data_IF_505669435237
#
_entry.id   IF_505669435237
#
_cell.length_a   1.000
_cell.length_b   1.000
_cell.length_c   1.000
_cell.angle_alpha   90.00
_cell.angle_beta   90.00
_cell.angle_gamma   90.00
#
_symmetry.space_group_name_H-M   'P 1'
#
loop_
_entity.id
_entity.type
_entity.pdbx_description
1 polymer ?
#
# COMPACT_ATOMS: atom_id res chain seq x y z
N UNK A 1 19.55 2.27 -29.09
CA UNK A 1 19.90 2.03 -27.38
C UNK A 1 18.48 1.46 -27.12
N UNK A 2 19.33 0.35 -25.91
CA UNK A 2 17.68 -0.21 -24.93
C UNK A 2 17.65 0.68 -23.96
N UNK A 3 16.90 0.14 -23.28
CA UNK A 3 16.55 1.18 -22.51
C UNK A 3 16.77 0.89 -21.08
N UNK A 4 16.90 1.47 -20.00
CA UNK A 4 16.94 0.88 -18.59
C UNK A 4 16.24 0.32 -17.90
N UNK A 5 15.38 -0.39 -17.00
CA UNK A 5 14.65 -0.52 -16.22
C UNK A 5 15.07 -0.93 -15.57
N UNK A 6 14.67 -0.39 -14.24
CA UNK A 6 15.14 -1.43 -12.84
C UNK A 6 13.91 -1.76 -12.22
N UNK A 7 13.95 -2.44 -11.90
CA UNK A 7 13.01 -3.67 -10.82
C UNK A 7 13.08 -3.46 -9.88
N UNK A 8 12.35 -3.10 -9.10
CA UNK A 8 12.81 -3.39 -7.20
C UNK A 8 12.03 -4.98 -7.17
N UNK A 9 12.79 -5.61 -6.12
CA UNK A 9 12.35 -6.77 -6.06
C UNK A 9 12.49 -7.94 -7.28
N UNK A 10 12.85 -7.68 -8.74
CA UNK A 10 12.75 -8.69 -9.51
C UNK A 10 13.41 -9.97 -9.09
N UNK A 11 12.49 -11.03 -9.52
CA UNK A 11 13.28 -12.30 -9.35
C UNK A 11 13.67 -12.91 -10.41
N UNK A 12 13.95 -13.99 -10.43
CA UNK A 12 14.13 -14.81 -12.01
C UNK A 12 12.84 -15.39 -12.54
N UNK A 13 11.85 -15.53 -11.98
CA UNK A 13 10.21 -16.14 -12.36
C UNK A 13 9.87 -15.09 -13.04
N UNK A 14 9.53 -13.91 -12.87
CA UNK A 14 9.40 -12.48 -13.02
C UNK A 14 10.10 -11.78 -14.05
N UNK A 15 11.64 -11.92 -14.07
CA UNK A 15 12.33 -11.65 -14.49
C UNK A 15 12.15 -12.68 -16.38
N UNK A 16 11.76 -13.84 -16.29
CA UNK A 16 11.96 -14.59 -17.32
C UNK A 16 10.34 -14.33 -18.18
N UNK A 17 9.02 -13.74 -17.32
CA UNK A 17 8.26 -13.29 -17.81
C UNK A 17 8.17 -12.12 -18.61
N UNK A 18 9.00 -10.81 -17.96
CA UNK A 18 9.37 -9.73 -18.80
C UNK A 18 10.04 -9.71 -19.99
N UNK A 19 11.25 -10.85 -20.27
CA UNK A 19 11.79 -11.03 -21.34
C UNK A 19 10.81 -12.02 -22.49
N UNK A 20 9.77 -12.02 -22.15
CA UNK A 20 8.90 -12.93 -22.96
C UNK A 20 7.94 -11.80 -23.46
N UNK A 21 7.85 -10.80 -22.54
CA UNK A 21 6.46 -9.93 -23.57
C UNK A 21 6.72 -8.94 -24.88
N UNK A 22 6.37 -8.16 -25.48
CA UNK A 22 6.49 -7.84 -26.81
C UNK A 22 6.85 -6.44 -26.33
N UNK A 23 8.21 -6.36 -27.34
CA UNK A 23 9.00 -4.94 -27.24
C UNK A 23 10.08 -5.34 -25.75
N UNK A 24 10.53 -6.82 -25.56
CA UNK A 24 11.23 -6.99 -24.63
C UNK A 24 12.73 -7.32 -24.65
N UNK A 25 12.64 -6.70 -26.03
CA UNK A 25 14.23 -6.81 -26.83
C UNK A 25 14.91 -5.31 -26.64
N UNK A 26 13.80 -4.82 -26.27
CA UNK A 26 14.21 -3.21 -26.07
C UNK A 26 14.84 -2.41 -24.71
N UNK A 27 14.52 -3.23 -24.38
CA UNK A 27 14.83 -2.81 -22.49
C UNK A 27 16.02 -4.11 -22.23
N UNK A 28 16.52 -3.73 -21.01
CA UNK A 28 16.94 -3.97 -19.94
C UNK A 28 16.56 -3.96 -18.44
N UNK A 29 15.93 -5.39 -18.58
CA UNK A 29 15.41 -5.36 -16.82
C UNK A 29 16.26 -5.39 -16.30
N UNK A 30 16.75 -5.03 -15.07
CA UNK A 30 18.03 -4.39 -14.13
C UNK A 30 17.31 -4.68 -12.77
N UNK A 31 17.71 -5.87 -11.71
CA UNK A 31 17.33 -5.99 -10.67
C UNK A 31 17.97 -4.54 -9.90
N UNK A 32 16.90 -3.92 -8.80
CA UNK A 32 17.02 -3.27 -8.07
C UNK A 32 16.13 -3.80 -6.82
N UNK A 33 17.13 -4.13 -5.84
CA UNK A 33 17.23 -4.94 -4.49
C UNK A 33 16.74 -6.39 -4.85
N UNK A 34 17.54 -7.11 -3.77
CA UNK A 34 17.20 -8.48 -3.34
C UNK A 34 15.63 -8.47 -3.08
N UNK A 35 14.48 -9.11 -3.50
CA UNK A 35 13.18 -9.85 -3.07
C UNK A 35 13.45 -9.95 -1.68
N UNK A 36 14.44 -10.86 -1.38
CA UNK A 36 14.64 -11.53 -0.28
C UNK A 36 14.67 -10.49 1.23
N UNK A 37 15.80 -9.39 0.80
CA UNK A 37 16.13 -8.56 1.84
C UNK A 37 14.85 -7.60 2.11
N UNK A 38 13.25 -7.85 0.94
CA UNK A 38 12.34 -6.89 1.04
C UNK A 38 11.21 -7.60 1.89
N UNK A 39 11.37 -8.99 2.17
CA UNK A 39 10.00 -9.57 2.72
C UNK A 39 10.80 -10.06 4.69
N UNK A 40 11.33 -8.87 5.40
CA UNK A 40 11.50 -9.43 6.78
C UNK A 40 10.02 -9.12 7.43
N UNK A 41 9.50 -10.57 7.79
CA UNK A 41 8.15 -10.41 7.76
C UNK A 41 7.97 -9.71 9.32
N UNK A 42 8.96 -9.04 9.92
CA UNK A 42 9.10 -8.46 11.85
C UNK A 42 9.03 -6.64 11.78
N UNK A 43 9.30 -6.31 10.49
CA UNK A 43 9.22 -5.14 10.36
C UNK A 43 9.92 -4.31 8.82
N UNK A 44 8.87 -3.88 8.38
CA UNK A 44 8.66 -2.61 6.99
C UNK A 44 10.43 -2.10 6.97
N UNK A 45 11.76 -1.94 7.11
CA UNK A 45 12.72 -1.06 6.96
C UNK A 45 12.89 0.10 6.10
N UNK A 46 11.77 0.41 5.22
CA UNK A 46 11.75 1.30 4.23
C UNK A 46 12.82 2.60 3.99
N UNK A 47 13.38 3.51 5.13
CA UNK A 47 14.24 3.66 5.00
C UNK A 47 15.74 3.19 4.40
N UNK A 48 16.16 2.32 5.23
CA UNK A 48 16.97 1.31 4.82
C UNK A 48 17.01 1.04 3.17
N UNK A 49 15.90 0.19 2.74
CA UNK A 49 15.57 0.38 1.44
C UNK A 49 15.91 0.97 0.29
N UNK A 50 15.08 2.33 0.55
CA UNK A 50 15.50 3.43 0.36
C UNK A 50 17.15 3.71 -0.07
N UNK A 51 17.50 3.88 1.08
CA UNK A 51 19.28 4.28 1.04
C UNK A 51 20.03 2.94 0.09
N UNK A 52 19.27 1.91 0.06
CA UNK A 52 19.87 0.61 -0.84
C UNK A 52 19.99 0.67 -1.93
N UNK A 53 18.05 1.01 -2.34
CA UNK A 53 17.71 1.20 -3.97
C UNK A 53 18.90 2.62 -4.27
N UNK A 54 19.18 3.55 -3.53
CA UNK A 54 19.86 4.59 -3.83
C UNK A 54 21.30 4.55 -4.11
N UNK A 55 22.15 3.69 -3.51
CA UNK A 55 23.19 3.61 -3.35
C UNK A 55 23.47 2.75 -4.89
N UNK A 56 22.86 1.26 -4.83
CA UNK A 56 22.79 0.64 -5.89
C UNK A 56 22.38 1.50 -7.50
N UNK A 57 21.37 2.41 -7.24
CA UNK A 57 21.03 3.25 -8.59
C UNK A 57 22.05 4.46 -9.00
N UNK A 58 23.08 5.04 -8.20
CA UNK A 58 24.02 6.17 -8.03
C UNK A 58 25.64 5.13 -8.60
N UNK A 59 25.76 4.07 -8.61
CA UNK A 59 26.58 3.42 -8.40
C UNK A 59 26.40 2.43 -10.09
N UNK A 60 25.51 2.79 -10.97
CA UNK A 60 25.06 2.07 -12.11
C UNK A 60 25.52 3.30 -13.10
N UNK A 61 26.75 2.63 -13.85
CA UNK A 61 26.90 3.49 -15.17
C UNK A 61 26.00 3.14 -16.34
N UNK A 62 25.44 4.35 -16.67
CA UNK A 62 24.17 4.24 -17.48
C UNK A 62 23.47 5.31 -17.47
N UNK A 63 22.16 5.26 -18.44
CA UNK A 63 21.04 6.08 -18.24
C UNK A 63 20.16 5.01 -17.04
N UNK A 64 19.06 6.06 -16.17
CA UNK A 64 18.20 5.27 -15.37
C UNK A 64 17.03 6.01 -15.88
N UNK A 65 16.22 4.73 -17.04
CA UNK A 65 15.14 5.31 -18.00
C UNK A 65 13.70 4.98 -17.55
N UNK A 66 13.74 3.94 -16.31
CA UNK A 66 12.31 3.63 -15.56
C UNK A 66 12.80 3.01 -14.44
N UNK A 67 11.98 3.31 -13.39
CA UNK A 67 12.06 2.64 -12.52
C UNK A 67 10.96 2.24 -12.05
N UNK A 68 10.41 0.91 -11.39
CA UNK A 68 9.15 0.38 -11.21
C UNK A 68 9.16 -0.53 -10.65
N UNK A 69 7.73 -0.94 -10.14
CA UNK A 69 7.59 -2.25 -9.03
C UNK A 69 6.50 -3.10 -9.48
N UNK A 70 6.39 -4.21 -8.70
CA UNK A 70 5.49 -5.11 -8.71
C UNK A 70 4.67 -5.82 -7.57
N UNK A 71 4.97 -5.48 -6.68
CA UNK A 71 4.71 -5.85 -4.89
C UNK A 71 4.19 -4.74 -4.64
N UNK A 72 3.23 -4.78 -3.18
CA UNK A 72 2.47 -4.10 -2.65
C UNK A 72 3.68 -3.27 -1.80
N UNK A 73 3.11 -2.71 -0.46
CA UNK A 73 4.06 -1.94 0.29
C UNK A 73 5.63 -2.76 0.97
N UNK A 74 6.28 -2.23 1.29
CA UNK A 74 6.46 -1.29 0.81
C UNK A 74 7.37 -0.74 -0.51
N UNK A 75 7.36 -1.65 -1.92
CA UNK A 75 7.47 -1.15 -3.21
C UNK A 75 6.99 -0.52 -3.85
N UNK A 76 5.23 -0.80 -3.57
CA UNK A 76 4.62 0.53 -4.63
C UNK A 76 4.74 2.48 -3.77
N UNK A 77 5.43 2.14 -2.69
CA UNK A 77 5.41 3.25 -2.17
C UNK A 77 6.90 4.31 -2.36
N UNK A 78 8.06 2.48 -2.68
CA UNK A 78 9.16 3.53 -3.04
C UNK A 78 9.59 3.78 -4.43
N UNK A 79 8.43 3.08 -5.53
CA UNK A 79 8.39 3.56 -6.84
C UNK A 79 8.55 5.24 -7.01
N UNK A 80 7.40 6.01 -6.23
CA UNK A 80 7.35 7.29 -6.95
C UNK A 80 8.23 8.30 -6.00
N UNK A 81 8.61 7.51 -5.07
CA UNK A 81 10.28 8.75 -4.44
C UNK A 81 11.38 8.46 -5.05
N UNK A 82 11.61 7.39 -5.90
CA UNK A 82 12.67 7.58 -6.67
C UNK A 82 12.48 7.78 -7.98
N UNK A 83 11.65 7.57 -8.64
CA UNK A 83 11.59 8.18 -9.69
C UNK A 83 11.14 9.90 -9.42
N UNK A 84 10.48 10.18 -8.92
CA UNK A 84 10.83 11.82 -8.73
C UNK A 84 12.56 12.09 -8.43
N UNK A 85 12.89 11.53 -7.50
CA UNK A 85 14.75 11.18 -7.37
C UNK A 85 15.74 11.47 -8.46
N UNK A 86 15.71 10.56 -9.33
CA UNK A 86 16.01 10.56 -11.10
C UNK A 86 15.47 11.20 -11.99
N UNK A 87 14.47 11.85 -11.74
CA UNK A 87 13.83 12.16 -12.82
C UNK A 87 13.13 11.83 -14.12
N UNK A 88 12.67 10.39 -13.39
CA UNK A 88 12.15 9.41 -14.46
C UNK A 88 10.75 9.36 -14.21
N UNK A 89 9.53 9.00 -15.34
CA UNK A 89 7.97 8.91 -15.04
C UNK A 89 7.72 8.24 -14.28
N UNK A 90 6.78 8.54 -13.12
CA UNK A 90 6.53 7.62 -12.33
C UNK A 90 5.02 8.30 -11.73
N UNK A 91 4.36 7.68 -10.78
CA UNK A 91 3.35 7.95 -10.21
C UNK A 91 3.94 8.90 -8.95
N UNK A 92 2.76 10.07 -8.90
CA UNK A 92 2.92 10.55 -7.40
C UNK A 92 3.38 9.94 -5.89
N UNK A 93 3.97 10.49 -4.85
CA UNK A 93 3.48 9.84 -3.68
C UNK A 93 2.15 9.84 -3.30
N UNK A 94 1.67 11.31 -3.40
CA UNK A 94 0.43 11.41 -3.03
C UNK A 94 -0.41 10.73 -3.67
N UNK A 95 -0.60 10.29 -4.74
CA UNK A 95 -1.26 9.51 -5.47
C UNK A 95 -1.52 7.98 -5.70
N UNK A 96 -0.45 7.41 -4.78
CA UNK A 96 -0.02 6.37 -4.29
C UNK A 96 -0.93 6.02 -2.59
N UNK A 97 -0.30 7.11 -1.97
CA UNK A 97 -0.81 7.25 -0.44
C UNK A 97 -2.21 7.07 -0.74
N UNK A 98 -3.12 7.84 -1.35
CA UNK A 98 -4.36 7.87 -1.28
C UNK A 98 -5.14 6.76 -1.76
N UNK A 99 -4.23 5.58 -2.49
CA UNK A 99 -4.53 4.17 -2.72
C UNK A 99 -4.40 3.70 -1.78
N UNK A 100 -3.51 3.41 -1.24
CA UNK A 100 -2.69 2.64 -0.25
C UNK A 100 -3.57 2.96 1.33
N UNK A 101 -3.87 4.35 1.82
CA UNK A 101 -4.13 4.49 2.85
C UNK A 101 -6.16 4.52 2.48
N UNK A 102 -6.37 3.36 3.23
CA UNK A 102 -7.81 2.56 2.82
C UNK A 102 -9.27 3.62 3.67
N UNK A 103 -8.79 4.41 4.29
CA UNK A 103 -9.86 5.46 4.51
C UNK A 103 -9.68 6.69 3.77
N UNK A 104 -8.86 6.89 3.29
CA UNK A 104 -8.39 8.20 2.26
C UNK A 104 -9.02 8.03 0.88
N UNK A 105 -8.98 6.06 0.28
CA UNK A 105 -9.41 5.64 -1.23
C UNK A 105 -10.73 5.64 -0.95
N UNK A 106 -11.28 5.54 -0.15
CA UNK A 106 -13.04 5.37 0.27
C UNK A 106 -13.10 6.39 0.45
N UNK A 107 -12.84 7.98 0.85
CA UNK A 107 -13.48 9.24 0.67
C UNK A 107 -13.22 9.53 -0.74
N UNK A 108 -12.20 9.25 -1.73
CA UNK A 108 -11.76 9.68 -3.00
C UNK A 108 -12.70 8.72 -3.98
N UNK A 109 -12.97 7.52 -3.43
CA UNK A 109 -14.28 7.02 -4.05
C UNK A 109 -15.17 7.15 -3.98
N UNK A 110 -15.90 7.72 -2.65
CA UNK A 110 -17.19 8.28 -2.13
C UNK A 110 -17.19 9.28 -3.25
N UNK A 111 -15.85 10.75 -3.54
CA UNK A 111 -16.73 11.54 -4.37
C UNK A 111 -16.83 11.61 -5.61
N UNK A 112 -15.84 10.19 -6.30
CA UNK A 112 -16.40 9.83 -7.41
C UNK A 112 -17.52 9.06 -7.82
N UNK A 113 -17.83 7.96 -6.91
CA UNK A 113 -18.86 6.94 -7.44
C UNK A 113 -19.74 6.67 -6.06
N UNK A 114 -20.30 7.77 -5.36
CA UNK A 114 -21.07 7.67 -3.57
C UNK A 114 -22.38 6.69 -3.93
N UNK A 115 -22.83 6.26 -4.86
CA UNK A 115 -23.69 4.96 -5.07
C UNK A 115 -23.40 3.78 -5.02
N UNK A 116 -22.10 3.70 -5.30
CA UNK A 116 -21.48 2.35 -5.02
C UNK A 116 -20.84 2.08 -3.97
N UNK A 117 -20.14 3.03 -3.18
CA UNK A 117 -19.27 2.66 -2.14
C UNK A 117 -20.32 2.54 -1.23
N UNK A 118 -19.87 0.69 -0.24
CA UNK A 118 -20.37 1.10 1.07
C UNK A 118 -20.03 2.39 2.46
N UNK A 119 -21.38 2.19 3.31
CA UNK A 119 -20.96 3.28 4.67
C UNK A 119 -19.76 2.37 5.05
N UNK A 120 -18.32 3.99 5.70
CA UNK A 120 -17.55 3.07 6.12
C UNK A 120 -17.04 4.37 7.61
N UNK A 121 -16.17 4.43 8.22
CA UNK A 121 -15.98 4.74 8.90
C UNK A 121 -14.36 4.30 9.99
N UNK A 122 -13.45 5.65 9.96
CA UNK A 122 -12.13 5.28 10.36
C UNK A 122 -12.50 5.07 12.26
N UNK A 123 -11.76 4.25 12.87
CA UNK A 123 -11.69 4.22 14.39
C UNK A 123 -10.30 3.81 14.49
N UNK A 124 -10.42 4.53 16.15
CA UNK A 124 -9.02 3.81 16.79
C UNK A 124 -9.29 2.59 17.67
N UNK A 125 -8.79 1.51 17.58
CA UNK A 125 -9.10 0.28 17.85
C UNK A 125 -8.58 0.65 19.20
N UNK A 126 -7.50 1.32 19.86
CA UNK A 126 -7.45 1.85 21.54
C UNK A 126 -8.34 2.19 22.18
N UNK A 127 -9.27 2.61 21.13
CA UNK A 127 -10.51 3.49 22.23
C UNK A 127 -11.43 2.21 22.60
N UNK A 128 -11.50 2.00 23.99
CA UNK A 128 -13.01 1.82 24.36
C UNK A 128 -14.05 1.01 24.02
N UNK A 129 -14.46 2.44 23.36
CA UNK A 129 -15.83 2.79 22.64
C UNK A 129 -15.84 2.95 21.32
N UNK A 130 -14.90 2.06 20.81
CA UNK A 130 -14.91 1.98 19.38
C UNK A 130 -16.33 1.44 18.34
N UNK A 131 -16.84 0.33 19.25
CA UNK A 131 -17.62 0.31 18.76
C UNK A 131 -19.35 0.56 18.58
N UNK A 132 -19.17 1.51 19.54
CA UNK A 132 -20.22 2.35 19.60
C UNK A 132 -20.01 3.85 18.72
N UNK A 133 -18.95 3.72 18.16
CA UNK A 133 -18.85 4.80 17.20
C UNK A 133 -18.99 4.64 16.07
N UNK A 134 -19.14 3.24 15.60
CA UNK A 134 -19.32 2.39 14.23
C UNK A 134 -20.62 2.96 13.97
N UNK A 135 -21.23 3.43 13.19
CA UNK A 135 -22.52 4.18 12.83
C UNK A 135 -23.23 2.98 11.67
N UNK A 136 -23.26 1.78 11.98
CA UNK A 136 -23.53 1.22 10.90
C UNK A 136 -23.73 -0.56 12.01
N UNK A 137 -24.91 -1.85 11.33
CA UNK A 137 -25.45 -2.79 11.70
C UNK A 137 -24.69 -3.44 11.25
N UNK A 138 -24.40 -4.85 12.28
CA UNK A 138 -23.79 -6.07 11.80
C UNK A 138 -24.60 -6.85 10.91
N UNK A 139 -23.64 -7.71 9.78
CA UNK A 139 -22.28 -7.88 9.77
C UNK A 139 -21.74 -6.87 9.41
N UNK A 140 -20.17 -6.63 9.63
CA UNK A 140 -18.99 -5.47 8.66
C UNK A 140 -17.63 -5.88 8.79
N UNK A 141 -17.05 -5.56 7.89
CA UNK A 141 -15.69 -5.64 8.09
C UNK A 141 -14.97 -5.00 9.13
N UNK A 142 -13.50 -4.72 9.35
CA UNK A 142 -12.46 -4.21 10.29
C UNK A 142 -11.51 -4.44 9.57
N UNK A 143 -10.62 -3.45 9.26
CA UNK A 143 -9.13 -3.88 8.99
C UNK A 143 -8.53 -2.47 9.05
N UNK A 144 -7.20 -2.57 9.28
CA UNK A 144 -6.28 -1.36 9.51
C UNK A 144 -6.16 -0.60 8.45
N UNK A 145 -6.59 0.70 8.66
CA UNK A 145 -5.77 1.62 7.53
C UNK A 145 -4.81 1.22 6.32
N UNK A 146 -3.48 1.03 6.82
CA UNK A 146 -2.65 0.14 6.48
C UNK A 146 -2.49 -1.18 6.84
N UNK A 147 -2.31 -2.15 5.39
CA UNK A 147 -2.16 -3.35 5.75
C UNK A 147 -2.29 -3.69 3.70
N UNK A 148 -1.34 -5.02 4.15
CA UNK A 148 -1.42 -6.02 2.73
C UNK A 148 -1.61 -7.09 3.13
N UNK A 149 -1.94 -8.06 1.24
CA UNK A 149 -1.74 -9.10 1.82
C UNK A 149 -3.75 -9.61 2.29
N UNK A 150 -4.62 -8.98 2.02
CA UNK A 150 -5.67 -9.49 3.21
C UNK A 150 -5.26 -9.58 4.77
N UNK A 151 -4.21 -9.07 5.13
CA UNK A 151 -3.74 -9.23 7.06
C UNK A 151 -4.56 -8.05 7.83
N UNK A 152 -5.14 -8.90 9.02
CA UNK A 152 -5.58 -8.02 10.19
C UNK A 152 -7.07 -7.48 9.65
N UNK A 153 -7.47 -8.14 8.51
CA UNK A 153 -9.08 -8.54 8.12
C UNK A 153 -9.76 -8.98 8.99
N UNK A 154 -10.92 -7.84 9.75
CA UNK A 154 -11.90 -8.99 10.68
C UNK A 154 -13.62 -9.19 9.89
N UNK A 155 -14.07 -9.87 9.82
CA UNK A 155 -15.54 -10.37 9.79
C UNK A 155 -16.32 -9.89 11.11
N UNK A 156 -16.86 -8.81 11.18
CA UNK A 156 -17.60 -8.86 12.76
C UNK A 156 -19.20 -9.07 12.82
N UNK A 157 -19.42 -10.21 12.77
CA UNK A 157 -20.73 -10.76 12.73
C UNK A 157 -21.57 -10.44 13.51
N UNK A 158 -21.28 -10.25 14.74
CA UNK A 158 -21.93 -9.94 15.86
C UNK A 158 -21.30 -9.10 17.48
N UNK A 159 -21.38 -8.24 18.44
CA UNK A 159 -21.25 -7.72 18.91
C UNK A 159 -19.63 -8.80 20.12
N UNK A 160 -19.95 -9.92 19.78
CA UNK A 160 -19.32 -10.63 20.61
C UNK A 160 -17.58 -11.05 19.39
N UNK A 161 -17.97 -10.79 18.44
CA UNK A 161 -16.58 -10.77 17.73
C UNK A 161 -15.45 -10.21 17.67
N UNK A 162 -16.11 -8.51 18.16
CA UNK A 162 -15.49 -7.21 18.05
C UNK A 162 -14.33 -7.47 19.26
N UNK A 163 -14.16 -7.78 20.54
CA UNK A 163 -13.23 -7.69 21.42
C UNK A 163 -12.08 -8.73 21.13
N UNK A 164 -12.09 -9.73 20.31
CA UNK A 164 -10.84 -10.78 19.60
C UNK A 164 -10.59 -10.06 18.79
N UNK A 165 -11.26 -9.42 17.91
CA UNK A 165 -10.27 -9.02 16.44
C UNK A 165 -9.84 -7.13 16.80
N UNK A 166 -10.15 -6.79 17.98
CA UNK A 166 -9.58 -5.64 18.82
C UNK A 166 -7.93 -6.01 19.10
N UNK A 167 -8.38 -6.91 20.44
CA UNK A 167 -7.10 -7.39 21.00
C UNK A 167 -5.85 -7.73 19.50
N UNK A 168 -6.05 -8.27 18.74
CA UNK A 168 -5.22 -8.83 17.76
C UNK A 168 -4.59 -7.81 17.23
N UNK A 169 -5.70 -6.60 16.40
CA UNK A 169 -5.13 -5.78 15.90
C UNK A 169 -4.42 -4.56 16.68
N UNK A 170 -4.60 -4.41 18.37
CA UNK A 170 -3.66 -3.44 19.46
C UNK A 170 -2.62 -4.17 19.09
N UNK A 171 -2.36 -5.67 19.05
CA UNK A 171 -1.31 -6.75 19.06
C UNK A 171 -0.38 -6.30 17.85
N UNK A 172 -0.69 -6.25 16.84
CA UNK A 172 0.20 -5.90 15.60
C UNK A 172 -0.15 -4.93 14.91
N UNK A 173 -0.97 -4.21 14.54
CA UNK A 173 -0.96 -3.06 13.94
C UNK A 173 -0.04 -2.07 13.69
N UNK A 174 1.19 -2.01 14.71
CA UNK A 174 2.36 -1.28 14.78
C UNK A 174 3.28 -1.92 13.33
N UNK A 175 2.94 -2.89 13.03
CA UNK A 175 3.90 -3.31 11.81
C UNK A 175 3.80 -2.63 10.82
N UNK A 176 2.55 -1.43 10.90
CA UNK A 176 2.59 -0.79 9.16
C UNK A 176 3.14 0.66 9.87
N UNK A 177 3.53 0.85 11.16
CA UNK A 177 4.21 2.45 11.64
C UNK A 177 4.73 3.01 10.51
N UNK A 178 5.81 2.65 9.65
CA UNK A 178 6.67 2.96 8.78
C UNK A 178 5.74 3.65 7.59
N UNK A 179 5.02 3.52 7.55
CA UNK A 179 4.19 4.11 6.15
C UNK A 179 3.55 5.29 7.06
N UNK A 180 3.53 5.90 8.26
CA UNK A 180 3.26 6.94 8.70
C UNK A 180 4.57 8.55 8.46
N UNK A 181 5.43 7.66 7.96
CA UNK A 181 6.46 8.42 7.97
C UNK A 181 6.39 9.27 6.16
N UNK A 182 5.58 8.99 5.49
CA UNK A 182 5.56 8.85 4.31
C UNK A 182 4.26 10.25 4.08
N UNK A 183 3.47 9.83 5.34
CA UNK A 183 1.66 10.85 5.29
C UNK A 183 2.91 11.91 5.68
N UNK A 184 3.54 11.89 6.08
CA UNK A 184 4.34 13.56 6.77
C UNK A 184 5.17 13.91 5.83
N UNK A 185 5.56 13.35 4.56
CA UNK A 185 5.82 14.25 3.66
C UNK A 185 5.05 15.13 2.72
N UNK A 186 3.78 15.16 2.86
CA UNK A 186 3.25 15.66 1.51
C UNK A 186 1.56 16.59 2.66
N UNK A 187 1.30 17.07 1.95
CA UNK A 187 -0.32 17.95 2.41
C UNK A 187 -1.24 17.07 2.56
N UNK A 188 -1.45 16.62 3.71
CA UNK A 188 -2.91 15.71 4.26
C UNK A 188 -4.40 16.35 3.66
N UNK A 189 -5.50 15.82 3.43
CA UNK A 189 -6.78 16.32 3.72
C UNK A 189 -7.24 16.56 5.39
N UNK A 190 -7.69 17.60 5.36
CA UNK A 190 -8.57 17.74 6.84
C UNK A 190 -9.06 16.26 7.44
N UNK A 191 -9.81 15.85 6.25
CA UNK A 191 -10.92 14.56 6.53
C UNK A 191 -9.30 13.39 6.90
N UNK A 192 -8.60 13.52 6.60
CA UNK A 192 -7.40 12.49 6.48
C UNK A 192 -6.67 12.60 7.95
N UNK A 193 -5.88 14.17 8.15
CA UNK A 193 -5.46 14.32 9.06
C UNK A 193 -5.48 14.08 10.57
N UNK A 194 -4.50 13.40 10.80
CA UNK A 194 -4.44 12.36 12.27
C UNK A 194 -5.04 10.84 12.26
N UNK A 195 -5.29 10.48 11.11
CA UNK A 195 -5.60 9.28 10.91
C UNK A 195 -4.29 8.41 10.26
N UNK A 196 -3.68 7.61 11.11
CA UNK A 196 -2.52 7.52 10.15
C UNK A 196 -2.70 5.18 10.36
N UNK A 197 -1.47 5.25 10.31
CA UNK A 197 -1.56 3.32 10.35
C UNK A 197 -1.76 2.68 11.61
N UNK A 198 -2.19 3.98 13.08
CA UNK A 198 -2.55 3.01 14.09
C UNK A 198 -4.08 2.97 14.00
N UNK A 199 -4.55 3.55 13.14
CA UNK A 199 -6.42 3.41 12.73
C UNK A 199 -6.58 2.49 12.16
N UNK A 200 -7.95 1.98 12.13
CA UNK A 200 -8.82 0.65 11.54
C UNK A 200 -9.97 1.84 10.75
N UNK A 201 -10.13 1.02 9.79
CA UNK A 201 -11.82 1.51 8.85
C UNK A 201 -12.63 0.16 9.15
N UNK A 202 -13.68 0.89 9.76
CA UNK A 202 -14.54 0.00 9.37
C UNK A 202 -16.09 0.16 8.48
N UNK A 203 -16.34 -0.70 7.50
CA UNK A 203 -16.98 -1.02 6.66
C UNK A 203 -18.17 -2.08 6.45
N UNK A 204 -19.40 -1.52 5.88
CA UNK A 204 -20.44 -2.55 5.69
C UNK A 204 -20.14 -3.37 4.45
N UNK A 205 -20.71 -4.96 4.54
CA UNK A 205 -20.17 -5.66 3.62
C UNK A 205 -21.02 -5.66 2.29
N UNK A 206 -20.21 -5.56 1.25
CA UNK A 206 -20.91 -5.51 -0.38
C UNK A 206 -21.18 -6.90 -0.55
N UNK A 207 -22.67 -7.04 -0.89
CA UNK A 207 -23.12 -8.57 -1.39
C UNK A 207 -22.67 -8.23 -2.92
N UNK A 208 -22.21 -9.66 -3.58
CA UNK A 208 -22.69 -9.79 -5.17
C UNK A 208 -21.20 -10.47 -5.75
N UNK A 209 -20.95 -10.66 -6.90
CA UNK A 209 -20.24 -11.37 -7.44
C UNK A 209 -18.97 -10.43 -7.59
N UNK A 210 -18.00 -10.89 -6.87
CA UNK A 210 -16.72 -10.57 -6.88
C UNK A 210 -15.53 -10.42 -8.27
N UNK A 211 -15.18 -9.02 -8.76
CA UNK A 211 -14.80 -9.71 -10.10
C UNK A 211 -13.01 -8.13 -9.63
N UNK A 212 -12.23 -8.34 -10.13
CA UNK A 212 -11.03 -7.89 -10.73
C UNK A 212 -10.82 -7.75 -12.01
N UNK A 213 -10.75 -5.83 -12.03
CA UNK A 213 -10.07 -5.32 -13.03
C UNK A 213 -8.73 -4.69 -13.33
N UNK A 214 -7.97 -5.44 -13.61
CA UNK A 214 -6.47 -4.85 -14.18
C UNK A 214 -6.53 -4.09 -15.23
N UNK A 215 -5.64 -2.71 -15.57
CA UNK A 215 -5.44 -1.61 -16.74
C UNK A 215 -4.41 -1.10 -16.42
N UNK A 216 -3.96 -0.18 -17.64
CA UNK A 216 -2.96 1.20 -17.71
C UNK A 216 -3.66 1.95 -18.24
#
# INVERSE_FOLDING_TARGET
MKKNVFIIGLDDFNLQMLQSVRNAENCNFIRLLDIQKLIDTNAYRLSDMLELAVEQLDQFEGSIDAIVGYTDFPVSTMVPILCEKYGVPGPTLESVLKCEHKYWSRLEQQAAIPEHIPQFTPFDPFDDQALEKIPFSFPFWIKPIKSTASQLGFRIRSKKDFPKAIQILREKIGLFKPFDALLDKIALPEAVAGINSAYCVAEQIISGRQCTLEGY
#
